data_IF_328337413907
#
_entry.id   IF_328337413907
#
_cell.length_a   1.000
_cell.length_b   1.000
_cell.length_c   1.000
_cell.angle_alpha   90.00
_cell.angle_beta   90.00
_cell.angle_gamma   90.00
#
_symmetry.space_group_name_H-M   'P 1'
#
loop_
_entity.id
_entity.type
_entity.pdbx_description
1 polymer ?
#
# COMPACT_ATOMS: atom_id res chain seq x y z
N UNK A 1 -29.60 -32.04 0.91
CA UNK A 1 -28.75 -31.83 2.15
C UNK A 1 -29.32 -30.92 2.92
N UNK A 2 -29.02 -31.34 4.66
CA UNK A 2 -29.27 -30.61 5.50
C UNK A 2 -28.38 -29.35 5.47
N UNK A 3 -28.90 -27.92 5.81
CA UNK A 3 -28.09 -26.84 6.20
C UNK A 3 -27.65 -26.88 6.96
N UNK A 4 -26.10 -26.50 6.31
CA UNK A 4 -24.72 -26.65 7.69
C UNK A 4 -24.73 -24.63 7.94
N UNK A 5 -25.68 -24.27 7.57
CA UNK A 5 -26.18 -22.43 8.33
C UNK A 5 -26.34 -21.87 8.96
N UNK A 6 -26.94 -22.71 10.02
CA UNK A 6 -26.97 -22.74 11.42
C UNK A 6 -25.83 -23.40 12.01
N UNK A 7 -24.99 -24.49 12.33
CA UNK A 7 -24.23 -25.08 12.36
C UNK A 7 -22.72 -23.57 12.31
N UNK A 8 -22.93 -23.56 11.36
CA UNK A 8 -21.70 -22.43 11.05
C UNK A 8 -21.93 -21.17 12.09
N UNK A 9 -23.28 -20.56 11.59
CA UNK A 9 -23.37 -19.06 12.69
C UNK A 9 -23.34 -19.80 13.91
N UNK A 10 -23.93 -20.86 14.22
CA UNK A 10 -23.27 -21.08 16.16
C UNK A 10 -22.06 -20.93 16.15
N UNK A 11 -21.53 -21.14 15.34
CA UNK A 11 -19.71 -21.25 15.43
C UNK A 11 -19.41 -19.73 15.80
N UNK A 12 -19.72 -19.44 14.56
CA UNK A 12 -19.20 -17.73 14.50
C UNK A 12 -20.03 -17.15 15.42
N UNK A 13 -20.66 -17.29 16.14
CA UNK A 13 -21.32 -16.40 17.54
C UNK A 13 -20.71 -16.81 18.58
N UNK A 14 -19.96 -17.84 18.46
CA UNK A 14 -19.18 -18.75 19.95
C UNK A 14 -17.72 -17.90 19.46
N UNK A 15 -17.16 -17.26 18.55
CA UNK A 15 -15.61 -16.70 19.00
C UNK A 15 -15.60 -15.60 19.71
N UNK A 16 -14.70 -15.82 20.42
CA UNK A 16 -14.43 -15.33 21.58
C UNK A 16 -14.02 -13.76 20.74
N UNK A 17 -13.11 -13.59 20.09
CA UNK A 17 -12.50 -12.28 19.79
C UNK A 17 -13.77 -11.78 18.62
N UNK A 18 -13.84 -10.11 19.17
CA UNK A 18 -15.28 -9.55 18.83
C UNK A 18 -14.86 -9.55 16.98
N UNK A 19 -13.71 -8.61 16.71
CA UNK A 19 -13.17 -8.89 15.34
C UNK A 19 -13.21 -9.67 14.51
N UNK A 20 -12.56 -11.24 14.69
CA UNK A 20 -13.15 -12.50 14.13
C UNK A 20 -13.94 -12.96 13.85
N UNK A 21 -15.36 -12.65 15.08
CA UNK A 21 -16.65 -12.49 15.62
C UNK A 21 -16.94 -11.93 14.31
N UNK A 22 -17.08 -11.03 13.65
CA UNK A 22 -17.95 -9.83 13.17
C UNK A 22 -17.57 -10.40 12.07
N UNK A 23 -16.15 -10.30 11.12
CA UNK A 23 -15.50 -11.28 9.98
C UNK A 23 -15.80 -12.47 9.38
N UNK A 24 -16.39 -13.22 10.51
CA UNK A 24 -16.72 -14.56 10.18
C UNK A 24 -18.68 -14.30 10.04
N UNK A 25 -19.31 -13.37 10.82
CA UNK A 25 -20.69 -13.25 10.61
C UNK A 25 -20.32 -12.19 9.50
N UNK A 26 -19.64 -11.78 8.99
CA UNK A 26 -19.77 -11.24 7.47
C UNK A 26 -19.24 -11.68 6.43
N UNK A 27 -18.35 -12.95 6.20
CA UNK A 27 -18.32 -14.02 5.24
C UNK A 27 -19.97 -14.86 5.29
N UNK A 28 -20.52 -15.38 6.84
CA UNK A 28 -21.91 -16.06 6.33
C UNK A 28 -22.63 -14.75 5.47
N UNK A 29 -23.06 -13.55 5.93
CA UNK A 29 -24.06 -12.92 5.73
C UNK A 29 -23.82 -12.81 3.98
N UNK A 30 -22.36 -12.55 3.23
CA UNK A 30 -22.08 -13.09 1.66
C UNK A 30 -23.17 -14.31 1.15
N UNK A 31 -22.83 -15.24 1.95
CA UNK A 31 -23.45 -16.03 1.41
C UNK A 31 -25.41 -16.61 1.73
N UNK A 32 -25.55 -15.75 2.97
CA UNK A 32 -26.96 -15.44 3.30
C UNK A 32 -27.41 -14.24 3.48
N UNK A 33 -28.10 -13.40 2.93
CA UNK A 33 -28.41 -11.66 3.37
C UNK A 33 -29.21 -11.43 3.94
N UNK A 34 -29.64 -12.64 4.60
CA UNK A 34 -30.55 -12.37 5.80
C UNK A 34 -29.76 -12.03 7.10
N UNK A 35 -28.57 -12.30 7.44
CA UNK A 35 -27.46 -12.70 8.47
C UNK A 35 -26.45 -10.87 8.60
N UNK A 36 -27.43 -10.27 7.26
CA UNK A 36 -26.55 -8.74 7.55
C UNK A 36 -26.65 -8.17 8.31
N UNK A 37 -27.99 -7.98 8.94
CA UNK A 37 -28.02 -7.45 10.09
C UNK A 37 -27.29 -7.78 11.47
N UNK A 38 -27.06 -8.98 11.72
CA UNK A 38 -26.22 -9.30 12.61
C UNK A 38 -24.96 -9.57 12.25
N UNK A 39 -24.44 -9.04 11.38
CA UNK A 39 -22.90 -8.98 11.13
C UNK A 39 -22.70 -7.24 11.36
N UNK A 40 -23.22 -6.65 11.16
CA UNK A 40 -23.45 -5.38 11.13
C UNK A 40 -23.53 -4.68 12.65
N UNK A 41 -24.35 -5.51 13.58
CA UNK A 41 -24.29 -5.39 14.64
C UNK A 41 -23.34 -5.95 15.64
N UNK A 42 -22.25 -6.95 15.23
CA UNK A 42 -21.70 -7.34 15.59
C UNK A 42 -20.05 -6.62 15.18
N UNK A 43 -20.40 -6.38 13.96
CA UNK A 43 -19.19 -4.99 13.77
C UNK A 43 -19.09 -3.51 14.81
N UNK A 44 -20.38 -2.85 14.87
CA UNK A 44 -20.82 -1.90 15.30
C UNK A 44 -20.23 -2.46 17.00
N UNK A 45 -20.53 -3.23 17.95
CA UNK A 45 -20.29 -3.56 18.95
C UNK A 45 -18.80 -3.66 19.61
N UNK A 46 -17.71 -4.00 18.41
CA UNK A 46 -16.42 -4.05 18.75
C UNK A 46 -16.07 -3.04 19.27
N UNK A 47 -15.56 -2.96 20.26
CA UNK A 47 -14.77 -1.86 21.14
C UNK A 47 -13.34 -1.12 20.34
N UNK A 48 -12.59 -1.74 20.00
CA UNK A 48 -11.78 -1.34 19.54
C UNK A 48 -11.71 -1.02 18.36
N UNK A 49 -11.50 0.68 18.07
CA UNK A 49 -11.95 1.54 16.77
C UNK A 49 -11.37 1.04 15.47
N UNK A 50 -10.13 0.39 15.78
CA UNK A 50 -9.03 -0.08 14.70
C UNK A 50 -9.56 -1.27 14.11
N UNK A 51 -10.16 -2.42 14.74
CA UNK A 51 -11.07 -3.88 14.60
C UNK A 51 -12.24 -2.93 14.23
N UNK A 52 -12.70 -2.08 14.47
CA UNK A 52 -14.33 -1.89 14.01
C UNK A 52 -13.94 -1.24 12.56
N UNK A 53 -13.22 -0.77 12.11
CA UNK A 53 -12.91 0.08 10.91
C UNK A 53 -12.46 -0.72 9.80
N UNK A 54 -11.38 -2.21 10.66
CA UNK A 54 -11.25 -3.04 9.41
C UNK A 54 -12.78 -4.14 9.47
N UNK A 55 -13.28 -4.57 10.22
CA UNK A 55 -14.91 -4.76 10.44
C UNK A 55 -15.99 -4.78 9.02
N UNK A 56 -15.66 -2.65 9.04
CA UNK A 56 -16.40 -2.20 8.58
C UNK A 56 -15.99 -2.32 6.75
N UNK A 57 -14.80 -2.18 6.98
CA UNK A 57 -14.17 -2.09 5.55
C UNK A 57 -14.17 -3.55 4.57
N UNK A 58 -14.24 -5.00 5.37
CA UNK A 58 -14.50 -6.21 5.13
C UNK A 58 -16.27 -6.36 4.77
N UNK A 59 -17.43 -5.47 5.61
CA UNK A 59 -18.32 -5.25 5.45
C UNK A 59 -18.92 -4.64 3.46
N UNK A 60 -18.74 -3.46 3.56
CA UNK A 60 -18.85 -2.70 2.45
C UNK A 60 -18.05 -2.91 1.38
N UNK A 61 -17.02 -3.90 0.64
CA UNK A 61 -16.88 -4.68 -0.44
C UNK A 61 -18.56 -4.80 -1.15
N UNK A 62 -19.17 -5.03 -0.21
CA UNK A 62 -20.35 -6.21 -0.93
C UNK A 62 -22.21 -4.38 -0.22
N UNK A 63 -21.56 -3.73 0.09
CA UNK A 63 -22.53 -2.99 0.74
C UNK A 63 -22.21 -0.94 0.69
N UNK A 64 -21.71 -0.48 -0.43
CA UNK A 64 -21.69 0.55 -0.39
C UNK A 64 -22.40 1.78 0.78
N UNK A 65 -23.33 1.60 0.73
CA UNK A 65 -24.08 2.30 1.88
C UNK A 65 -23.38 2.71 3.30
N UNK A 66 -22.60 1.38 3.68
CA UNK A 66 -21.83 1.69 4.63
C UNK A 66 -20.85 2.26 4.50
N UNK A 67 -20.16 2.72 3.37
CA UNK A 67 -19.27 3.72 3.55
C UNK A 67 -19.13 4.59 4.38
N UNK A 68 -20.20 5.26 4.87
CA UNK A 68 -20.73 6.70 5.84
C UNK A 68 -20.35 6.13 7.14
N UNK A 69 -20.79 4.63 7.47
CA UNK A 69 -20.48 3.71 9.06
C UNK A 69 -18.41 3.67 8.86
N UNK A 70 -17.68 3.19 7.67
CA UNK A 70 -16.17 3.27 7.60
C UNK A 70 -16.00 5.24 7.92
N UNK A 71 -16.36 6.20 7.52
CA UNK A 71 -16.33 6.99 7.93
C UNK A 71 -16.32 7.76 9.31
N UNK A 72 -17.99 7.69 9.46
CA UNK A 72 -17.73 7.61 11.02
C UNK A 72 -16.79 7.22 11.97
N UNK A 73 -16.24 5.59 11.84
CA UNK A 73 -15.43 4.86 12.73
C UNK A 73 -14.00 5.64 12.54
N UNK A 74 -13.68 6.01 11.23
CA UNK A 74 -12.41 6.47 10.83
C UNK A 74 -11.90 7.96 11.65
N UNK A 75 -13.03 8.67 12.24
CA UNK A 75 -13.46 10.12 12.24
C UNK A 75 -13.16 10.10 14.13
N UNK A 76 -13.65 8.40 14.56
CA UNK A 76 -13.26 8.13 15.95
C UNK A 76 -11.79 7.70 16.45
N UNK A 77 -10.99 7.32 15.16
CA UNK A 77 -9.84 6.84 15.95
C UNK A 77 -9.21 8.12 16.38
N UNK A 78 -8.52 7.72 17.67
CA UNK A 78 -7.59 8.91 18.46
C UNK A 78 -6.11 8.93 17.87
N UNK A 79 -5.23 10.15 17.82
CA UNK A 79 -4.35 9.88 17.65
C UNK A 79 -4.35 10.27 15.69
N UNK A 80 -3.53 11.54 15.09
CA UNK A 80 -3.89 11.34 13.44
C UNK A 80 -3.35 10.37 13.38
N UNK A 81 -1.53 10.12 13.73
CA UNK A 81 -1.45 8.70 12.89
C UNK A 81 -1.62 7.69 12.58
N UNK A 82 -2.78 7.07 13.85
CA UNK A 82 -3.41 6.05 13.59
C UNK A 82 -4.37 6.11 12.37
N UNK A 83 -5.03 7.41 12.06
CA UNK A 83 -6.29 7.93 11.81
C UNK A 83 -5.84 8.20 10.22
N UNK A 84 -4.13 8.60 9.75
CA UNK A 84 -3.75 8.36 8.46
C UNK A 84 -3.81 7.35 8.42
N UNK A 85 -3.23 6.46 9.25
CA UNK A 85 -2.60 4.86 8.88
C UNK A 85 -3.62 4.09 8.01
N UNK A 86 -5.30 4.08 8.52
CA UNK A 86 -6.28 3.61 8.15
C UNK A 86 -7.00 4.77 6.65
N UNK A 87 -6.86 6.30 6.78
CA UNK A 87 -7.23 6.53 5.44
C UNK A 87 -6.35 6.24 4.33
N UNK A 88 -5.01 5.94 4.36
CA UNK A 88 -4.30 5.40 3.40
C UNK A 88 -4.50 4.76 2.51
N UNK A 89 -5.18 3.53 2.60
CA UNK A 89 -5.53 2.87 2.74
C UNK A 89 -6.92 2.91 1.88
N UNK A 90 -7.69 3.36 2.47
CA UNK A 90 -8.92 3.77 2.44
C UNK A 90 -9.49 4.90 0.96
N UNK A 91 -8.41 5.58 1.33
CA UNK A 91 -8.92 7.09 0.60
C UNK A 91 -8.90 6.43 -1.14
N UNK A 92 -8.03 6.15 -1.51
CA UNK A 92 -8.04 5.46 -2.81
C UNK A 92 -9.09 4.82 -3.37
N UNK A 93 -9.60 4.04 -2.09
CA UNK A 93 -11.15 3.36 -2.76
C UNK A 93 -12.59 4.21 -2.61
N UNK A 94 -12.03 5.37 -1.90
CA UNK A 94 -13.23 6.26 -1.19
C UNK A 94 -12.79 7.59 -1.82
N UNK A 95 -12.89 8.47 -3.11
CA UNK A 95 -12.51 9.92 -2.84
C UNK A 95 -13.22 10.65 -1.89
N UNK A 96 -14.00 10.78 -1.83
CA UNK A 96 -14.60 11.29 -0.39
C UNK A 96 -13.99 11.70 0.86
N UNK A 97 -13.09 10.40 1.07
CA UNK A 97 -11.83 10.70 2.49
C UNK A 97 -10.81 11.02 2.23
N UNK A 98 -10.74 12.17 1.09
CA UNK A 98 -9.51 12.69 0.60
C UNK A 98 -9.11 14.42 1.02
N UNK A 99 -10.56 14.76 1.91
CA UNK A 99 -10.19 16.19 2.78
C UNK A 99 -9.80 16.06 4.18
N UNK A 100 -10.47 14.63 4.18
CA UNK A 100 -10.33 14.49 5.74
C UNK A 100 -8.96 13.36 5.70
N UNK A 101 -8.29 12.91 5.07
CA UNK A 101 -7.21 12.56 4.86
C UNK A 101 -6.12 13.37 4.84
N UNK A 102 -6.01 14.69 3.84
CA UNK A 102 -5.12 15.76 3.87
C UNK A 102 -5.19 16.77 5.51
N UNK A 103 -6.46 16.77 6.09
CA UNK A 103 -6.70 17.17 7.35
C UNK A 103 -5.99 16.19 8.68
N UNK A 104 -6.12 14.92 8.62
CA UNK A 104 -5.57 14.09 8.99
C UNK A 104 -3.97 14.30 9.28
N UNK A 105 -3.41 14.29 8.21
CA UNK A 105 -2.30 14.38 7.77
C UNK A 105 -1.43 15.86 8.01
N UNK A 106 -1.94 16.45 7.78
CA UNK A 106 -1.62 17.85 8.48
C UNK A 106 -1.91 17.93 9.66
N UNK A 107 -2.54 17.34 10.69
CA UNK A 107 -2.56 17.48 12.14
C UNK A 107 -1.51 16.50 12.82
N UNK A 108 -0.96 15.73 11.85
CA UNK A 108 0.75 14.87 12.61
C UNK A 108 2.10 16.24 13.02
N UNK A 109 2.08 15.46 14.22
CA UNK A 109 3.21 16.42 14.66
C UNK A 109 4.50 16.97 14.08
N UNK A 110 4.95 15.18 13.29
CA UNK A 110 6.07 15.10 12.90
C UNK A 110 5.88 15.61 11.57
N UNK A 111 6.73 16.46 10.86
CA UNK A 111 6.62 17.38 9.70
C UNK A 111 7.13 16.14 8.66
N UNK A 112 8.15 15.32 9.23
CA UNK A 112 8.46 13.80 8.15
C UNK A 112 7.47 13.20 7.85
N UNK A 113 7.00 12.84 9.01
CA UNK A 113 5.62 11.70 8.19
C UNK A 113 4.72 12.65 7.58
N UNK A 114 4.34 14.15 7.68
CA UNK A 114 3.41 14.44 6.53
C UNK A 114 3.97 14.38 5.48
N UNK A 115 5.48 14.49 5.14
CA UNK A 115 5.48 14.80 3.94
C UNK A 115 6.08 13.05 3.27
N UNK A 116 6.19 12.46 3.82
CA UNK A 116 6.26 11.04 3.51
C UNK A 116 4.61 10.78 3.20
N UNK A 117 3.71 10.75 3.62
CA UNK A 117 2.06 10.75 3.81
C UNK A 117 1.62 11.41 2.19
N UNK A 118 1.87 12.85 1.93
CA UNK A 118 1.94 12.86 0.74
C UNK A 118 2.40 12.75 -0.26
N UNK A 119 3.78 12.34 -0.10
CA UNK A 119 4.66 11.68 -0.84
C UNK A 119 3.97 10.43 -1.43
N UNK A 120 3.48 9.20 -0.53
CA UNK A 120 2.89 7.94 -0.96
C UNK A 120 1.82 8.15 -1.74
N UNK A 121 0.95 9.20 -1.12
CA UNK A 121 -0.73 9.78 -1.71
C UNK A 121 -0.89 10.27 -2.96
N UNK A 122 0.00 11.13 -3.21
CA UNK A 122 0.37 12.07 -4.43
C UNK A 122 0.00 11.17 -5.73
N UNK A 123 0.23 9.97 -6.29
CA UNK A 123 -0.46 9.08 -7.21
C UNK A 123 -1.70 9.02 -7.49
N UNK A 124 -2.73 8.86 -6.05
CA UNK A 124 -3.77 8.15 -6.59
C UNK A 124 -4.90 8.96 -5.34
N UNK A 125 -4.26 10.63 -5.39
CA UNK A 125 -5.18 11.97 -5.13
C UNK A 125 -5.78 12.06 -6.52
N UNK A 126 -6.88 12.50 -6.21
CA UNK A 126 -7.89 13.29 -7.23
C UNK A 126 -7.30 14.88 -7.55
N UNK A 127 -7.54 14.93 -8.79
CA UNK A 127 -6.94 16.20 -9.10
C UNK A 127 -7.53 17.42 -8.19
N UNK A 128 -8.50 17.49 -7.66
CA UNK A 128 -9.50 18.57 -7.34
C UNK A 128 -8.85 18.40 -5.65
N UNK A 129 -7.87 17.93 -4.80
CA UNK A 129 -7.46 17.80 -3.51
C UNK A 129 -6.19 17.89 -3.83
N UNK A 130 -5.53 17.81 -5.19
CA UNK A 130 -4.31 18.21 -5.36
C UNK A 130 -3.37 20.27 -4.56
N UNK A 131 -4.02 21.06 -5.41
CA UNK A 131 -4.24 22.42 -4.69
C UNK A 131 -4.14 22.22 -2.97
N UNK A 132 -5.25 21.61 -2.11
CA UNK A 132 -4.88 21.21 -0.39
C UNK A 132 -4.00 20.87 -0.45
N UNK A 133 -3.28 19.72 -0.68
CA UNK A 133 -2.17 19.11 -0.36
C UNK A 133 -0.69 19.70 -0.61
N UNK A 134 -0.92 20.46 -1.96
CA UNK A 134 0.00 21.77 -2.44
C UNK A 134 0.53 22.60 -0.73
N UNK A 135 -0.31 23.16 -0.70
CA UNK A 135 -0.71 24.01 0.44
C UNK A 135 -0.02 23.46 1.72
N UNK A 136 -0.61 22.10 1.91
CA UNK A 136 -0.29 21.68 3.25
C UNK A 136 1.68 21.78 3.38
N UNK A 137 1.94 21.09 2.15
CA UNK A 137 3.31 20.36 1.76
C UNK A 137 4.02 21.82 1.63
N UNK A 138 3.65 23.11 0.97
CA UNK A 138 4.09 24.66 1.99
C UNK A 138 4.01 25.02 2.85
N UNK A 139 3.23 24.39 4.06
CA UNK A 139 3.21 24.66 5.07
C UNK A 139 4.18 24.09 6.38
N UNK A 140 4.81 23.25 5.78
CA UNK A 140 5.92 22.46 6.57
C UNK A 140 7.15 23.45 6.41
N UNK A 141 7.39 23.62 7.97
CA UNK A 141 8.61 24.18 7.95
C UNK A 141 9.96 23.36 7.82
N UNK A 142 10.30 22.25 8.10
CA UNK A 142 11.91 21.79 8.03
C UNK A 142 11.58 21.64 6.59
N UNK A 143 12.82 22.49 6.21
CA UNK A 143 12.87 22.53 4.87
C UNK A 143 13.39 21.05 3.66
N UNK A 144 13.97 20.68 4.07
CA UNK A 144 14.30 19.31 3.22
C UNK A 144 12.76 18.37 3.48
N UNK A 145 11.87 18.72 4.01
CA UNK A 145 10.86 17.13 4.30
C UNK A 145 9.69 18.41 3.34
N UNK A 146 9.63 19.18 3.56
CA UNK A 146 9.14 20.39 2.54
C UNK A 146 9.62 20.01 1.32
N UNK A 147 10.58 20.25 0.77
CA UNK A 147 11.18 19.61 -0.47
C UNK A 147 10.69 18.13 -1.29
N UNK A 148 10.50 17.27 0.06
CA UNK A 148 10.26 15.83 -0.58
C UNK A 148 8.69 15.90 -0.62
N UNK A 149 8.11 16.34 0.02
CA UNK A 149 6.62 16.98 0.07
C UNK A 149 6.27 17.25 -1.81
N UNK A 150 6.53 18.57 -1.54
CA UNK A 150 6.76 19.12 -2.66
C UNK A 150 7.20 18.52 -4.18
N UNK A 151 8.01 17.01 -3.72
CA UNK A 151 8.95 16.88 -5.34
C UNK A 151 7.42 15.80 -5.27
N UNK A 152 6.32 15.31 -4.58
CA UNK A 152 5.36 14.32 -4.79
C UNK A 152 4.79 14.56 -6.13
N UNK A 153 4.56 16.32 -6.65
CA UNK A 153 3.23 17.03 -7.12
C UNK A 153 4.28 17.55 -8.07
N UNK A 154 5.48 17.29 -8.76
CA UNK A 154 6.30 17.74 -10.04
C UNK A 154 5.21 17.30 -11.05
N UNK A 155 5.01 16.08 -11.37
CA UNK A 155 4.54 15.28 -12.27
C UNK A 155 3.20 16.27 -12.70
N UNK A 156 2.54 16.79 -11.80
CA UNK A 156 1.48 17.29 -12.21
C UNK A 156 1.21 18.92 -11.97
N UNK A 157 2.20 19.58 -11.10
CA UNK A 157 2.29 20.78 -11.15
C UNK A 157 3.38 21.00 -11.49
N UNK A 158 3.60 21.46 -13.10
CA UNK A 158 5.78 21.69 -12.74
C UNK A 158 6.32 22.80 -12.24
N UNK A 159 5.05 23.88 -12.32
CA UNK A 159 6.12 25.39 -11.95
C UNK A 159 6.49 25.25 -10.19
N UNK A 160 5.59 24.18 -9.54
CA UNK A 160 6.27 23.84 -7.93
C UNK A 160 7.93 23.87 -7.98
N UNK A 161 8.44 23.75 -9.25
CA UNK A 161 9.89 22.68 -9.46
C UNK A 161 10.89 24.43 -9.20
N UNK A 162 9.78 25.56 -8.90
CA UNK A 162 10.58 27.03 -8.90
C UNK A 162 10.25 27.16 -7.40
N UNK A 163 9.32 26.39 -6.10
CA UNK A 163 9.13 26.54 -4.78
C UNK A 163 10.15 25.88 -3.98
N UNK A 164 11.11 24.64 -4.74
CA UNK A 164 11.92 24.31 -4.50
C UNK A 164 13.37 24.45 -4.46
N UNK A 165 13.91 25.00 -3.62
CA UNK A 165 15.42 25.23 -3.10
C UNK A 165 16.48 24.19 -3.68
N UNK A 166 17.34 24.58 -4.32
CA UNK A 166 18.41 23.46 -4.59
C UNK A 166 17.76 21.34 -3.93
N UNK A 167 16.92 20.96 -5.30
CA UNK A 167 16.31 19.63 -4.95
C UNK A 167 17.75 18.93 -4.98
N UNK A 168 18.48 19.09 -5.45
CA UNK A 168 20.05 18.11 -5.56
C UNK A 168 20.57 18.08 -4.70
N UNK A 169 20.86 18.82 -3.84
CA UNK A 169 21.73 19.01 -3.05
C UNK A 169 21.96 17.81 -1.92
N UNK A 170 22.67 16.94 -2.67
CA UNK A 170 23.17 15.58 -1.37
C UNK A 170 23.48 15.57 -0.13
N UNK A 171 23.29 16.52 0.28
CA UNK A 171 23.22 16.85 1.93
C UNK A 171 21.88 17.02 2.48
N UNK A 172 21.18 17.16 1.87
CA UNK A 172 19.40 17.07 1.77
C UNK A 172 19.46 15.13 2.38
N UNK A 173 19.08 14.92 3.88
CA UNK A 173 19.14 13.74 3.77
C UNK A 173 20.34 12.91 4.37
N UNK A 174 20.69 12.46 5.68
CA UNK A 174 21.78 11.84 5.12
C UNK A 174 21.48 10.26 6.53
N UNK A 175 22.41 9.32 6.31
CA UNK A 175 22.33 8.76 7.27
C UNK A 175 21.05 7.56 7.41
N UNK A 176 20.24 7.82 8.42
CA UNK A 176 18.63 6.84 8.32
C UNK A 176 17.65 7.88 7.35
N UNK A 177 17.67 8.49 6.85
CA UNK A 177 17.03 9.39 5.41
C UNK A 177 17.93 9.09 4.48
N UNK A 178 18.37 8.76 3.85
CA UNK A 178 18.81 8.37 2.32
C UNK A 178 18.05 8.26 1.33
N UNK A 179 17.22 7.43 1.43
CA UNK A 179 15.90 7.31 0.66
C UNK A 179 15.21 8.05 0.54
N UNK A 180 14.58 9.56 1.36
CA UNK A 180 14.00 10.33 0.86
C UNK A 180 14.77 11.51 -0.31
N UNK A 181 16.18 11.24 -0.47
CA UNK A 181 17.02 11.99 -0.94
C UNK A 181 16.44 11.44 -2.94
N UNK A 182 16.67 9.94 -2.77
CA UNK A 182 16.10 9.25 -3.80
C UNK A 182 14.86 9.44 -3.88
N UNK A 183 13.58 9.80 -3.55
CA UNK A 183 12.15 9.76 -3.22
C UNK A 183 12.18 11.44 -4.19
N UNK A 184 12.98 12.38 -3.67
CA UNK A 184 13.19 13.45 -4.55
C UNK A 184 13.83 13.66 -5.86
N UNK A 185 14.45 13.06 -6.14
CA UNK A 185 15.37 12.54 -7.56
C UNK A 185 14.55 11.39 -8.48
N UNK A 186 13.39 10.38 -7.99
CA UNK A 186 12.69 10.46 -8.96
C UNK A 186 11.12 11.11 -9.01
N UNK A 187 11.02 11.88 -8.00
CA UNK A 187 9.76 13.02 -8.49
C UNK A 187 10.30 14.13 -9.60
N UNK A 188 11.22 14.41 -9.52
CA UNK A 188 12.55 15.63 -10.66
C UNK A 188 12.53 14.43 -11.79
N UNK A 189 12.92 13.27 -11.60
CA UNK A 189 13.11 12.32 -12.98
C UNK A 189 11.47 12.05 -13.51
N UNK A 190 10.54 12.22 -13.24
CA UNK A 190 8.99 12.19 -13.85
C UNK A 190 8.90 13.54 -14.36
N UNK A 191 9.64 14.35 -14.14
CA UNK A 191 9.66 15.70 -15.23
C UNK A 191 10.97 15.68 -16.32
N UNK A 192 11.89 15.20 -16.00
CA UNK A 192 13.36 15.15 -16.88
C UNK A 192 13.52 13.65 -16.69
N UNK A 193 12.64 12.74 -17.60
CA UNK A 193 13.41 11.43 -17.80
C UNK A 193 14.48 11.41 -17.88
N UNK A 194 15.23 12.18 -18.34
CA UNK A 194 16.76 11.63 -18.80
C UNK A 194 17.62 11.29 -17.27
N UNK A 195 16.89 11.66 -16.11
CA UNK A 195 17.78 11.60 -15.02
C UNK A 195 17.31 10.16 -14.22
N UNK A 196 16.39 9.33 -14.63
CA UNK A 196 15.99 8.26 -14.11
C UNK A 196 17.22 7.32 -13.33
N UNK A 197 18.68 7.39 -14.53
CA UNK A 197 19.97 6.78 -14.33
C UNK A 197 20.36 7.26 -12.75
N UNK A 198 20.03 8.93 -12.54
CA UNK A 198 20.57 8.94 -11.15
C UNK A 198 20.08 8.43 -9.90
N UNK A 199 18.70 8.34 -10.11
CA UNK A 199 17.62 7.85 -9.14
C UNK A 199 17.97 6.76 -8.83
N UNK A 200 17.97 5.57 -10.05
CA UNK A 200 18.67 4.33 -9.76
C UNK A 200 20.04 4.14 -9.03
N UNK A 201 21.12 4.91 -9.20
CA UNK A 201 22.56 4.82 -8.71
C UNK A 201 22.41 5.41 -7.11
N UNK A 202 21.26 6.17 -7.10
CA UNK A 202 21.21 6.64 -5.33
C UNK A 202 20.34 5.73 -4.80
N UNK A 203 19.22 4.78 -5.12
CA UNK A 203 18.94 3.55 -4.46
C UNK A 203 20.17 2.88 -4.23
N UNK A 204 21.13 2.77 -5.45
CA UNK A 204 21.78 1.36 -5.26
C UNK A 204 22.71 1.65 -3.89
N UNK A 205 23.19 3.27 -3.68
CA UNK A 205 24.03 3.02 -3.52
C UNK A 205 23.98 3.63 -1.57
N UNK A 206 22.55 3.54 -1.37
CA UNK A 206 22.06 3.28 -0.01
C UNK A 206 22.44 2.38 0.99
N UNK A 207 23.10 2.83 1.89
CA UNK A 207 23.59 1.87 3.02
C UNK A 207 22.74 0.89 3.99
N UNK A 208 21.38 1.97 4.32
CA UNK A 208 20.55 0.52 4.75
C UNK A 208 19.72 -0.19 4.37
N UNK A 209 19.49 -1.51 3.94
CA UNK A 209 18.80 -2.29 2.99
C UNK A 209 17.25 -2.02 3.25
N UNK A 210 16.99 -1.47 4.86
CA UNK A 210 15.35 -1.06 4.89
C UNK A 210 15.32 0.29 4.31
N UNK A 211 15.53 1.13 4.19
CA UNK A 211 15.75 2.36 3.40
C UNK A 211 15.82 2.03 1.96
N UNK A 212 16.80 1.34 0.98
CA UNK A 212 16.79 1.05 0.07
C UNK A 212 15.20 0.23 -0.70
N UNK A 213 14.93 -0.68 0.44
CA UNK A 213 13.52 -1.89 -0.05
C UNK A 213 12.16 -0.55 -0.19
N UNK A 214 12.77 0.66 1.29
CA UNK A 214 11.73 1.96 1.23
C UNK A 214 11.43 3.05 -0.14
N UNK A 215 13.07 3.11 -0.75
CA UNK A 215 12.56 3.52 -1.98
C UNK A 215 11.88 2.96 -3.05
N UNK A 216 12.65 1.69 -3.04
CA UNK A 216 11.99 1.13 -4.47
C UNK A 216 10.50 0.78 -4.18
N UNK A 217 10.12 0.47 -2.86
CA UNK A 217 8.53 0.74 -2.62
C UNK A 217 7.73 1.76 -3.28
N UNK A 218 8.07 2.92 -3.31
CA UNK A 218 7.67 4.10 -3.60
C UNK A 218 8.30 5.13 -5.00
N UNK A 219 8.86 3.97 -5.39
CA UNK A 219 9.51 4.19 -6.92
C UNK A 219 9.29 3.35 -7.73
N UNK A 220 8.55 2.21 -7.63
CA UNK A 220 8.45 1.20 -8.40
C UNK A 220 6.89 1.56 -9.50
N UNK A 221 6.31 2.27 -9.08
CA UNK A 221 4.92 2.72 -9.79
C UNK A 221 5.53 3.83 -10.83
N UNK A 222 6.69 4.69 -10.61
CA UNK A 222 7.34 5.76 -11.48
C UNK A 222 7.94 5.59 -12.25
N UNK A 223 9.17 4.50 -12.06
CA UNK A 223 9.97 4.39 -12.76
C UNK A 223 9.06 3.72 -14.44
N UNK A 224 10.53 4.27 -15.09
CA UNK A 224 10.11 3.74 -16.84
C UNK A 224 10.10 1.77 -16.65
N UNK A 225 9.71 1.21 -17.70
CA UNK A 225 9.30 0.17 -18.08
C UNK A 225 10.98 -0.33 -17.68
N UNK A 226 11.66 0.31 -19.14
CA UNK A 226 12.98 -0.34 -19.83
C UNK A 226 13.74 0.04 -18.12
N UNK A 227 13.69 0.34 -16.99
CA UNK A 227 14.88 0.43 -15.55
C UNK A 227 14.08 -0.52 -14.74
N UNK A 228 13.23 -1.40 -14.98
CA UNK A 228 12.60 -2.25 -13.81
C UNK A 228 13.78 -3.68 -13.53
N UNK A 229 14.56 -3.46 -14.87
CA UNK A 229 15.36 -4.52 -14.57
C UNK A 229 16.22 -4.34 -13.69
N UNK A 230 17.17 -3.25 -13.75
CA UNK A 230 17.94 -2.64 -13.00
C UNK A 230 17.51 -2.73 -11.43
N UNK A 231 16.02 -2.24 -11.02
CA UNK A 231 15.58 -2.23 -9.74
C UNK A 231 15.41 -3.64 -9.22
N UNK A 232 15.20 -4.50 -10.19
CA UNK A 232 15.16 -6.27 -10.09
C UNK A 232 16.67 -6.32 -9.14
N UNK A 233 17.54 -6.27 -9.64
CA UNK A 233 19.00 -6.59 -9.22
C UNK A 233 19.63 -5.78 -8.13
N UNK A 234 18.97 -4.63 -8.45
CA UNK A 234 18.99 -3.75 -6.46
C UNK A 234 18.43 -4.66 -5.48
N UNK A 235 17.25 -5.37 -5.82
CA UNK A 235 16.29 -6.15 -5.06
C UNK A 235 17.35 -7.58 -4.57
N UNK A 236 17.41 -7.79 -6.16
CA UNK A 236 18.22 -9.58 -6.05
C UNK A 236 19.90 -9.40 -4.82
N UNK A 237 20.44 -7.86 -4.65
CA UNK A 237 21.65 -8.18 -3.90
C UNK A 237 21.75 -7.74 -2.31
N UNK A 238 20.19 -7.53 -2.03
CA UNK A 238 20.13 -7.38 -0.95
C UNK A 238 20.17 -8.66 0.08
N UNK A 239 20.62 -8.88 1.32
CA UNK A 239 21.01 -9.85 1.79
C UNK A 239 20.62 -10.46 3.27
N UNK A 240 19.31 -9.40 3.70
CA UNK A 240 18.66 -9.76 4.27
C UNK A 240 17.39 -9.78 3.82
N UNK A 241 16.83 -10.99 3.94
CA UNK A 241 15.95 -11.82 2.99
C UNK A 241 14.38 -11.09 3.25
N UNK A 242 13.99 -10.62 4.61
CA UNK A 242 13.12 -9.88 5.02
C UNK A 242 12.85 -8.40 4.26
N UNK A 243 14.08 -7.84 4.13
CA UNK A 243 14.36 -6.79 2.68
C UNK A 243 14.21 -7.14 1.52
N UNK A 244 14.86 -8.02 0.55
CA UNK A 244 14.46 -8.76 -0.05
C UNK A 244 13.38 -8.87 -0.67
N UNK A 245 12.49 -10.09 0.11
CA UNK A 245 11.11 -9.99 0.43
C UNK A 245 10.27 -9.17 0.15
N UNK A 246 10.60 -8.01 0.79
CA UNK A 246 9.36 -6.54 0.24
C UNK A 246 9.77 -5.38 -0.51
N UNK A 247 11.02 -5.64 -1.15
CA UNK A 247 11.59 -5.04 -2.06
C UNK A 247 11.13 -5.21 -3.46
N UNK A 248 11.40 -6.76 -3.50
CA UNK A 248 10.57 -7.82 -4.71
C UNK A 248 9.48 -7.72 -4.89
N UNK A 249 8.62 -7.83 -3.70
CA UNK A 249 7.02 -7.66 -3.57
C UNK A 249 6.41 -6.30 -4.38
N UNK A 250 7.02 -5.37 -4.03
CA UNK A 250 6.83 -4.61 -4.40
C UNK A 250 7.32 -3.93 -6.20
N UNK A 251 7.98 -4.43 -6.51
CA UNK A 251 8.41 -4.65 -7.37
C UNK A 251 7.77 -5.31 -8.61
N UNK A 252 6.93 -6.66 -8.29
CA UNK A 252 6.16 -7.43 -8.83
C UNK A 252 4.89 -6.90 -10.11
N UNK A 253 4.20 -6.07 -9.50
CA UNK A 253 2.92 -5.33 -10.27
C UNK A 253 3.84 -4.66 -11.76
N UNK A 254 5.18 -4.42 -11.88
CA UNK A 254 5.73 -3.98 -12.54
C UNK A 254 6.58 -4.46 -14.12
N UNK A 255 6.64 -5.72 -13.43
CA UNK A 255 7.32 -7.03 -14.42
C UNK A 255 6.53 -7.64 -15.30
N UNK A 256 7.70 -7.60 -16.15
CA UNK A 256 6.98 -8.75 -17.68
C UNK A 256 7.94 -9.67 -17.84
N UNK A 257 7.66 -10.36 -18.84
CA UNK A 257 8.36 -11.36 -19.56
C UNK A 257 10.02 -11.53 -19.81
N UNK A 258 9.73 -10.16 -20.10
CA UNK A 258 11.16 -9.46 -20.73
C UNK A 258 12.11 -9.36 -19.42
N UNK A 259 11.41 -8.79 -18.32
CA UNK A 259 12.08 -9.05 -17.02
C UNK A 259 12.56 -10.07 -16.08
N UNK A 260 11.66 -10.76 -15.91
CA UNK A 260 11.80 -11.72 -15.27
C UNK A 260 11.15 -13.31 -15.83
N UNK A 261 12.50 -13.63 -16.23
CA UNK A 261 12.57 -15.69 -16.90
C UNK A 261 12.14 -16.29 -15.65
N UNK A 262 11.98 -17.60 -16.29
CA UNK A 262 11.75 -18.84 -15.21
C UNK A 262 12.47 -18.89 -14.19
N UNK A 263 13.64 -19.06 -14.34
CA UNK A 263 15.12 -19.09 -13.16
C UNK A 263 14.97 -18.13 -11.84
N UNK A 264 14.48 -16.34 -12.66
CA UNK A 264 14.33 -15.43 -11.64
C UNK A 264 13.38 -15.75 -11.03
N UNK A 265 12.46 -16.16 -12.14
CA UNK A 265 10.75 -16.51 -11.15
C UNK A 265 10.89 -17.25 -9.97
N UNK A 266 12.11 -18.57 -10.37
CA UNK A 266 12.22 -19.45 -8.89
C UNK A 266 12.52 -18.66 -8.49
N UNK A 267 13.65 -18.02 -7.86
CA UNK A 267 14.35 -17.32 -7.24
C UNK A 267 13.44 -15.96 -6.38
N UNK A 268 12.84 -15.35 -7.13
CA UNK A 268 11.60 -14.70 -6.62
C UNK A 268 11.05 -15.47 -5.50
N UNK A 269 10.07 -16.57 -5.91
CA UNK A 269 9.20 -17.01 -5.05
C UNK A 269 9.62 -17.32 -4.14
N UNK A 270 11.13 -18.43 -3.82
CA UNK A 270 11.84 -18.64 -2.62
C UNK A 270 12.10 -17.78 -2.00
N UNK A 271 11.90 -16.16 -2.30
CA UNK A 271 12.41 -15.17 -1.51
C UNK A 271 11.30 -14.92 -0.74
N UNK A 272 10.35 -14.72 -1.46
CA UNK A 272 8.85 -14.33 -0.93
C UNK A 272 8.42 -15.55 0.08
N UNK A 273 8.62 -16.55 0.04
CA UNK A 273 8.27 -17.47 0.97
C UNK A 273 9.20 -17.31 2.59
N UNK A 274 9.96 -16.32 2.35
CA UNK A 274 10.31 -15.92 4.07
C UNK A 274 9.53 -15.24 4.58
N UNK A 275 8.22 -14.57 3.88
CA UNK A 275 7.23 -13.46 4.35
C UNK A 275 6.38 -14.58 5.47
N UNK A 276 5.57 -13.79 6.12
CA UNK A 276 4.82 -14.72 7.36
C UNK A 276 3.46 -14.60 6.63
N UNK A 277 3.07 -16.23 7.03
CA UNK A 277 1.67 -16.45 6.13
C UNK A 277 1.14 -15.57 6.15
N UNK A 278 0.51 -14.92 7.09
CA UNK A 278 -0.44 -13.70 7.38
C UNK A 278 -0.26 -12.18 6.08
N UNK A 279 0.91 -12.38 6.06
CA UNK A 279 1.76 -10.37 5.12
C UNK A 279 1.52 -11.21 3.74
N UNK A 280 1.68 -12.27 3.60
CA UNK A 280 2.17 -13.30 2.53
C UNK A 280 0.58 -13.28 1.75
N UNK A 281 -0.80 -14.21 2.78
CA UNK A 281 -1.83 -14.18 2.18
C UNK A 281 -2.36 -12.64 1.96
N UNK A 282 -1.97 -12.01 2.66
CA UNK A 282 -3.23 -10.65 2.79
C UNK A 282 -2.49 -9.71 1.33
N UNK A 283 -1.19 -9.96 0.57
CA UNK A 283 -0.82 -9.82 -0.01
C UNK A 283 -0.97 -10.51 -1.53
N UNK A 284 -1.64 -11.95 -1.28
CA UNK A 284 -1.59 -12.35 -2.36
C UNK A 284 -2.27 -11.61 -3.73
N UNK A 285 -3.98 -11.01 -3.37
CA UNK A 285 -4.52 -10.58 -4.56
C UNK A 285 -3.98 -9.93 -5.39
N UNK A 286 -2.85 -8.90 -5.35
CA UNK A 286 -1.63 -8.06 -6.06
C UNK A 286 -1.11 -8.58 -6.94
N UNK A 287 -0.64 -10.34 -6.65
CA UNK A 287 0.07 -11.29 -7.94
C UNK A 287 -0.75 -11.56 -8.94
N UNK A 288 -1.89 -11.22 -8.67
CA UNK A 288 -3.00 -11.04 -10.13
C UNK A 288 -2.34 -10.55 -11.16
N UNK A 289 -2.19 -9.01 -11.27
CA UNK A 289 -1.30 -8.33 -12.30
C UNK A 289 -0.06 -8.53 -12.65
N UNK A 290 0.89 -9.15 -11.93
CA UNK A 290 1.86 -10.11 -12.04
C UNK A 290 1.90 -11.54 -12.61
N UNK A 291 1.01 -12.52 -12.26
CA UNK A 291 0.28 -13.23 -13.00
C UNK A 291 0.02 -13.12 -14.55
N UNK A 292 -0.88 -12.52 -14.47
CA UNK A 292 -1.39 -12.15 -15.76
C UNK A 292 -0.22 -10.80 -16.84
N UNK A 293 0.66 -10.26 -16.42
CA UNK A 293 1.84 -9.93 -17.32
C UNK A 293 2.76 -11.04 -17.60
N UNK A 294 2.94 -12.45 -17.13
CA UNK A 294 3.85 -13.47 -16.75
C UNK A 294 3.34 -14.43 -17.80
N UNK A 295 2.00 -14.51 -17.75
CA UNK A 295 1.44 -15.85 -18.31
C UNK A 295 -0.04 -16.26 -18.59
N UNK A 296 -0.35 -14.63 -18.80
CA UNK A 296 -2.51 -14.67 -19.20
C UNK A 296 -3.02 -15.12 -18.12
N UNK A 297 -4.47 -14.90 -18.81
CA UNK A 297 -5.19 -15.43 -18.21
C UNK A 297 -5.89 -16.71 -17.36
N UNK A 298 -4.93 -17.54 -18.57
CA UNK A 298 -4.79 -18.83 -18.39
C UNK A 298 -3.70 -19.44 -17.32
N UNK A 299 -2.76 -18.42 -16.95
CA UNK A 299 -1.96 -18.83 -16.10
C UNK A 299 -2.54 -18.34 -15.06
N UNK A 300 -3.23 -17.29 -14.21
CA UNK A 300 -3.92 -17.14 -13.70
C UNK A 300 -5.32 -18.18 -13.14
N UNK A 301 -5.75 -18.44 -14.37
CA UNK A 301 -6.67 -20.11 -13.33
C UNK A 301 -6.06 -21.12 -13.45
N UNK A 302 -4.98 -21.17 -13.65
CA UNK A 302 -3.79 -22.59 -13.29
C UNK A 302 -3.88 -22.41 -12.10
N UNK A 303 -2.79 -21.15 -11.65
CA UNK A 303 -2.83 -20.93 -10.36
C UNK A 303 -3.65 -20.64 -9.51
N UNK A 304 -4.84 -20.69 -9.55
CA UNK A 304 -5.78 -20.41 -8.51
C UNK A 304 -6.33 -22.38 -8.48
N UNK A 305 -6.52 -22.89 -9.55
CA UNK A 305 -6.61 -24.25 -9.43
C UNK A 305 -5.32 -24.78 -8.54
N UNK A 306 -4.12 -24.63 -8.89
CA UNK A 306 -3.32 -25.17 -7.66
C UNK A 306 -3.46 -24.69 -6.49
N UNK A 307 -3.46 -23.34 -6.31
CA UNK A 307 -4.10 -23.19 -4.52
C UNK A 307 -5.38 -23.75 -4.30
N UNK A 308 -6.05 -23.95 -4.52
CA UNK A 308 -7.19 -25.11 -4.28
C UNK A 308 -6.95 -26.53 -3.89
N UNK A 309 -5.96 -26.75 -5.00
CA UNK A 309 -5.95 -28.63 -4.46
C UNK A 309 -4.78 -28.32 -3.60
N UNK A 310 -3.79 -27.58 -3.51
CA UNK A 310 -3.02 -27.77 -2.36
C UNK A 310 -3.45 -27.27 -1.00
N UNK A 311 -4.55 -26.56 -1.10
CA UNK A 311 -5.87 -26.06 -0.13
C UNK A 311 -6.53 -27.19 0.36
N UNK A 312 -6.94 -28.54 -0.53
CA UNK A 312 -7.78 -29.45 -0.22
C UNK A 312 -6.70 -30.61 0.13
N UNK A 313 -5.88 -30.33 0.19
CA UNK A 313 -4.43 -31.34 0.73
C UNK A 313 -4.09 -31.38 2.10
N UNK A 314 -4.09 -29.75 2.73
CA UNK A 314 -4.46 -29.45 4.14
C UNK A 314 -5.36 -29.33 4.98
N UNK A 315 -6.58 -29.54 4.79
CA UNK A 315 -7.73 -30.01 5.19
C UNK A 315 -8.32 -31.23 5.43
#
# INVERSE_FOLDING_TARGET
>A
VKSLLPLVFDAAQGVDRTYNKAVALSALAFHNSALWAEAFKATRDIQDVYDRVLAFESLASEMPELWRKILEAVQEIQGAIYQVYRLEDLSPKMPELWPITLDAIHRLWFEGSQALYLYKLADKMPESEIPKAIEIAKSIQNKPERILALSAFLKTDPNIFSDIDDPFNPILFQNDEEHYFALILGGCALQSPDRWPEVIDKIQNIQSEEQKSLAIERIASKVPETLISMLLEICLSLEVDFYRANALWDLLPYMNKFTLNYDRWCEVLSTLSCLRREMFLKRMPLLIKTILNLGSEEALVETAHAIQEVGQQWS
#
